data_IF_481690676694
#
_entry.id   IF_481690676694
#
_cell.length_a   1.000
_cell.length_b   1.000
_cell.length_c   1.000
_cell.angle_alpha   90.00
_cell.angle_beta   90.00
_cell.angle_gamma   90.00
#
_symmetry.space_group_name_H-M   'P 1'
#
loop_
_entity.id
_entity.type
_entity.pdbx_description
1 polymer ?
#
# COMPACT_ATOMS: atom_id res chain seq x y z
N UNK A 1 -11.84 23.16 15.57
CA UNK A 1 -12.75 22.26 14.04
C UNK A 1 -13.50 21.90 14.37
N UNK A 2 -14.95 22.32 13.03
CA UNK A 2 -15.91 21.35 13.50
C UNK A 2 -16.06 19.91 12.40
N UNK A 3 -16.43 18.68 12.97
CA UNK A 3 -16.44 17.67 11.85
C UNK A 3 -17.51 17.93 10.68
N UNK A 4 -16.73 17.33 9.75
CA UNK A 4 -18.09 17.29 8.63
C UNK A 4 -17.74 15.60 8.33
N UNK A 5 -19.11 15.74 7.92
CA UNK A 5 -19.96 14.36 7.77
C UNK A 5 -20.02 14.02 5.86
N UNK A 6 -19.51 13.12 5.62
CA UNK A 6 -19.42 13.18 3.82
C UNK A 6 -20.48 11.50 4.03
N UNK A 7 -20.76 11.70 2.59
CA UNK A 7 -21.41 9.75 2.06
C UNK A 7 -20.21 9.79 1.42
N UNK A 8 -20.05 8.10 1.07
CA UNK A 8 -18.74 7.41 0.42
C UNK A 8 -18.98 8.11 -0.86
N UNK A 9 -20.57 8.39 -1.59
CA UNK A 9 -20.42 8.76 -2.74
C UNK A 9 -19.90 10.21 -2.92
N UNK A 10 -19.66 11.38 -2.29
CA UNK A 10 -19.19 12.42 -1.79
C UNK A 10 -17.43 12.19 -1.39
N UNK A 11 -17.28 11.28 -0.74
CA UNK A 11 -15.78 10.79 -0.47
C UNK A 11 -15.06 10.40 -1.99
N UNK A 12 -15.42 9.44 -2.54
CA UNK A 12 -15.34 9.21 -3.95
C UNK A 12 -15.37 10.41 -5.11
N UNK A 13 -16.41 11.02 -5.36
CA UNK A 13 -16.70 12.41 -5.92
C UNK A 13 -15.42 13.19 -5.57
N UNK A 14 -15.29 13.86 -4.55
CA UNK A 14 -14.20 14.52 -3.78
C UNK A 14 -12.78 14.06 -4.45
N UNK A 15 -12.40 12.75 -4.02
CA UNK A 15 -11.11 12.62 -4.17
C UNK A 15 -11.18 12.45 -5.83
N UNK A 16 -11.84 11.95 -7.15
CA UNK A 16 -11.86 11.98 -8.24
C UNK A 16 -11.56 13.26 -8.77
N UNK A 17 -12.68 14.42 -8.62
CA UNK A 17 -12.55 15.93 -8.86
C UNK A 17 -10.70 16.60 -8.36
N UNK A 18 -10.47 15.60 -6.81
CA UNK A 18 -8.92 16.50 -7.09
C UNK A 18 -7.98 16.27 -7.73
N UNK A 19 -7.70 14.87 -8.21
CA UNK A 19 -7.02 14.15 -9.16
C UNK A 19 -7.12 14.44 -10.55
N UNK A 20 -8.75 14.49 -10.93
CA UNK A 20 -8.44 15.43 -12.07
C UNK A 20 -7.87 16.64 -12.30
N UNK A 21 -8.23 17.60 -11.38
CA UNK A 21 -7.98 18.91 -11.18
C UNK A 21 -6.26 19.24 -11.12
N UNK A 22 -5.93 17.98 -10.52
CA UNK A 22 -4.26 17.90 -10.28
C UNK A 22 -3.31 17.16 -11.50
N UNK A 23 -4.02 16.73 -12.45
CA UNK A 23 -3.25 16.31 -13.71
C UNK A 23 -3.68 14.83 -14.14
N UNK A 24 -4.73 13.79 -13.48
CA UNK A 24 -5.09 12.62 -13.97
C UNK A 24 -5.83 12.64 -15.05
N UNK A 25 -5.79 12.08 -15.68
CA UNK A 25 -6.66 11.30 -16.78
C UNK A 25 -7.60 10.47 -15.66
N UNK A 26 -9.16 10.10 -16.48
CA UNK A 26 -10.45 9.84 -16.07
C UNK A 26 -10.24 8.29 -15.29
N UNK A 27 -9.49 7.29 -16.11
CA UNK A 27 -9.26 6.20 -15.64
C UNK A 27 -8.10 5.69 -14.35
N UNK A 28 -6.81 7.02 -14.54
CA UNK A 28 -6.15 7.11 -13.34
C UNK A 28 -7.06 7.28 -12.13
N UNK A 29 -7.46 8.79 -12.19
CA UNK A 29 -8.31 9.12 -11.31
C UNK A 29 -8.93 8.33 -10.33
N UNK A 30 -10.28 7.91 -11.71
CA UNK A 30 -11.03 6.63 -10.99
C UNK A 30 -10.58 5.68 -10.42
N UNK A 31 -9.53 5.01 -10.69
CA UNK A 31 -8.99 3.89 -10.05
C UNK A 31 -8.53 4.04 -8.64
N UNK A 32 -7.70 5.53 -8.56
CA UNK A 32 -7.34 6.22 -7.28
C UNK A 32 -8.46 6.04 -6.35
N UNK A 33 -9.45 6.83 -6.57
CA UNK A 33 -10.72 7.09 -6.07
C UNK A 33 -11.32 6.24 -5.62
N UNK A 34 -11.52 4.85 -6.38
CA UNK A 34 -11.79 3.94 -5.71
C UNK A 34 -11.43 2.89 -4.65
N UNK A 35 -10.23 3.13 -4.40
CA UNK A 35 -9.44 2.67 -3.63
C UNK A 35 -9.60 3.53 -1.89
N UNK A 36 -9.51 4.71 -2.88
CA UNK A 36 -9.64 5.85 -1.28
C UNK A 36 -10.89 5.49 -0.37
N UNK A 37 -12.05 5.19 -1.45
CA UNK A 37 -13.79 4.96 -1.30
C UNK A 37 -13.20 3.63 -0.31
N UNK A 38 -12.92 2.06 -0.80
CA UNK A 38 -12.65 1.07 -0.25
C UNK A 38 -11.97 1.45 1.52
N UNK A 39 -11.23 2.27 1.46
CA UNK A 39 -10.60 3.06 2.40
C UNK A 39 -10.96 3.60 3.31
N UNK A 40 -12.08 4.31 2.87
CA UNK A 40 -12.83 5.21 4.00
C UNK A 40 -14.25 4.59 3.84
N UNK A 41 -14.33 3.49 3.40
CA UNK A 41 -15.73 2.60 4.04
C UNK A 41 -15.36 1.57 4.86
N UNK A 42 -13.96 1.10 5.32
CA UNK A 42 -13.71 0.40 5.69
C UNK A 42 -12.82 0.59 6.95
N UNK A 43 -12.61 1.65 7.03
CA UNK A 43 -12.67 2.69 8.61
C UNK A 43 -10.73 2.44 8.79
N UNK A 44 -9.92 2.45 7.16
CA UNK A 44 -8.75 2.32 6.75
C UNK A 44 -8.12 3.86 6.83
N UNK A 45 -8.23 4.73 7.81
CA UNK A 45 -8.22 6.51 7.94
C UNK A 45 -7.04 6.50 7.04
N UNK A 46 -5.86 5.93 7.72
CA UNK A 46 -4.23 6.06 7.06
C UNK A 46 -4.30 5.70 5.64
N UNK A 47 -4.92 5.22 4.58
CA UNK A 47 -5.27 4.78 3.64
C UNK A 47 -6.02 5.25 3.06
N UNK A 48 -7.01 6.27 3.07
CA UNK A 48 -8.53 7.14 2.58
C UNK A 48 -8.23 8.36 2.29
N UNK A 49 -8.56 9.42 2.66
CA UNK A 49 -8.97 10.81 2.18
C UNK A 49 -7.43 11.65 2.89
N UNK A 50 -7.36 10.78 3.89
CA UNK A 50 -5.52 11.19 4.60
C UNK A 50 -4.45 10.73 3.21
N UNK A 51 -4.76 10.54 2.23
CA UNK A 51 -3.44 10.32 1.47
C UNK A 51 -3.61 11.80 0.33
N UNK A 52 -5.12 11.79 0.13
CA UNK A 52 -5.37 12.39 -0.93
C UNK A 52 -4.42 13.51 -1.54
N UNK A 53 -3.52 14.84 0.21
CA UNK A 53 -2.75 15.56 -0.20
C UNK A 53 -1.32 15.16 -0.73
N UNK A 54 -1.01 13.29 -0.93
CA UNK A 54 -0.31 13.01 -1.35
C UNK A 54 -0.07 12.94 -2.47
N UNK A 55 -1.23 12.22 -3.01
CA UNK A 55 -1.53 12.11 -4.12
C UNK A 55 -1.53 13.23 -5.08
N UNK A 56 -1.99 14.40 -4.57
CA UNK A 56 -1.81 15.78 -5.40
C UNK A 56 -0.71 16.45 -5.63
N UNK A 57 0.31 16.42 -4.25
CA UNK A 57 1.40 16.18 -4.63
C UNK A 57 2.54 16.15 -5.24
N UNK A 58 2.03 14.29 -5.30
CA UNK A 58 2.74 13.59 -6.44
C UNK A 58 2.61 13.32 -7.86
N UNK A 59 1.64 14.32 -8.12
CA UNK A 59 0.94 14.39 -9.49
C UNK A 59 1.50 16.15 -10.30
N UNK A 60 1.72 16.98 -9.32
CA UNK A 60 2.08 17.96 -9.37
C UNK A 60 3.27 18.51 -8.78
N UNK A 61 4.04 17.72 -8.62
CA UNK A 61 5.81 17.35 -8.70
C UNK A 61 5.88 17.05 -10.21
N UNK A 62 5.33 16.14 -10.90
CA UNK A 62 5.74 15.43 -12.39
C UNK A 62 6.18 14.13 -11.31
N UNK A 63 5.70 13.28 -9.99
CA UNK A 63 6.76 12.40 -9.73
C UNK A 63 6.03 11.25 -10.05
N UNK A 64 4.92 11.37 -10.45
CA UNK A 64 3.96 10.10 -11.05
C UNK A 64 3.11 10.86 -11.86
N UNK A 65 3.24 10.13 -13.14
CA UNK A 65 2.46 10.13 -14.96
C UNK A 65 0.76 10.11 -14.68
N UNK A 66 0.11 11.06 -14.31
CA UNK A 66 -1.22 10.98 -13.95
C UNK A 66 -2.11 10.43 -15.24
N UNK A 67 -1.27 10.90 -16.15
CA UNK A 67 -2.07 9.48 -17.67
C UNK A 67 -1.30 8.17 -18.21
N UNK A 68 -0.52 7.88 -17.22
CA UNK A 68 -0.01 6.59 -17.84
C UNK A 68 -0.87 5.59 -17.90
N UNK A 69 -0.60 4.65 -18.75
CA UNK A 69 -1.41 3.45 -19.90
C UNK A 69 -0.15 2.22 -19.12
N UNK A 70 -0.92 1.48 -18.43
CA UNK A 70 -0.54 0.60 -17.80
C UNK A 70 -0.22 -0.23 -18.86
N UNK A 71 0.88 -1.31 -18.99
CA UNK A 71 1.23 -2.30 -20.19
C UNK A 71 1.47 -3.91 -19.62
N UNK A 72 0.69 -4.60 -20.30
CA UNK A 72 0.48 -6.36 -19.63
C UNK A 72 1.18 -7.16 -20.67
N UNK A 73 1.87 -7.74 -19.99
CA UNK A 73 2.65 -8.88 -20.73
C UNK A 73 2.33 -10.02 -20.33
N UNK A 74 2.54 -11.17 -20.48
CA UNK A 74 2.60 -12.53 -20.34
C UNK A 74 4.27 -13.08 -20.45
N UNK A 75 5.30 -12.96 -19.33
CA UNK A 75 6.72 -13.63 -19.38
C UNK A 75 6.59 -15.15 -19.61
N UNK A 76 5.86 -15.93 -18.63
CA UNK A 76 5.49 -17.59 -19.19
C UNK A 76 3.66 -17.45 -18.50
N UNK A 77 3.12 -18.76 -18.94
CA UNK A 77 2.05 -18.99 -18.54
C UNK A 77 1.24 -18.97 -17.19
N UNK A 78 2.04 -18.91 -16.17
CA UNK A 78 1.57 -18.55 -14.81
C UNK A 78 2.61 -17.23 -14.10
N UNK A 79 2.98 -16.58 -15.53
CA UNK A 79 3.99 -14.98 -14.45
C UNK A 79 3.37 -13.87 -15.78
N UNK A 80 2.89 -12.97 -14.82
CA UNK A 80 1.98 -11.15 -15.76
C UNK A 80 3.22 -10.51 -15.18
N UNK A 81 3.31 -9.60 -16.04
CA UNK A 81 3.98 -8.38 -15.82
C UNK A 81 2.83 -7.15 -16.05
N UNK A 82 3.16 -6.36 -15.41
CA UNK A 82 2.21 -4.89 -15.43
C UNK A 82 3.01 -4.09 -15.46
N UNK A 83 3.54 -3.24 -16.46
CA UNK A 83 4.49 -2.04 -15.84
C UNK A 83 3.44 -1.20 -15.57
N UNK A 84 3.37 -0.03 -14.76
CA UNK A 84 2.45 1.50 -15.13
C UNK A 84 3.16 2.40 -15.47
N UNK A 85 4.36 2.50 -15.94
CA UNK A 85 4.54 3.06 -16.88
C UNK A 85 4.61 4.63 -15.99
N UNK A 86 5.01 4.36 -15.04
CA UNK A 86 5.02 5.85 -14.02
C UNK A 86 3.88 6.11 -13.56
N UNK A 87 2.97 5.70 -13.55
CA UNK A 87 1.62 5.72 -12.45
C UNK A 87 1.51 5.16 -11.45
N UNK A 88 -0.04 5.48 -11.13
CA UNK A 88 -0.12 4.81 -9.88
C UNK A 88 -0.33 3.60 -9.98
N UNK A 89 -0.33 2.28 -8.44
CA UNK A 89 -0.53 1.02 -8.92
C UNK A 89 -2.13 0.85 -9.15
N UNK A 90 -2.82 1.08 -8.28
CA UNK A 90 -4.52 0.43 -8.86
C UNK A 90 -5.04 0.45 -9.78
N UNK A 91 -4.63 1.38 -11.42
CA UNK A 91 -5.04 1.33 -12.69
C UNK A 91 -4.17 -0.39 -13.19
N UNK A 92 -2.85 -0.26 -13.08
CA UNK A 92 -2.06 -1.41 -13.29
C UNK A 92 -2.92 -2.67 -12.77
N UNK A 93 -2.97 -2.74 -11.47
CA UNK A 93 -3.69 -3.83 -10.70
C UNK A 93 -5.04 -3.78 -11.39
N UNK A 94 -5.80 -2.93 -11.68
CA UNK A 94 -6.99 -3.41 -12.00
C UNK A 94 -7.57 -4.01 -13.48
N UNK A 95 -6.06 -3.18 -14.33
CA UNK A 95 -6.08 -3.45 -15.89
C UNK A 95 -5.82 -5.28 -16.04
N UNK A 96 -4.51 -5.44 -15.10
CA UNK A 96 -4.31 -6.81 -15.16
C UNK A 96 -4.72 -7.94 -14.32
N UNK A 97 -5.47 -7.63 -14.08
CA UNK A 97 -6.55 -8.79 -12.65
C UNK A 97 -7.12 -10.17 -13.24
N UNK A 98 -7.48 -9.55 -14.35
CA UNK A 98 -8.42 -11.04 -15.37
C UNK A 98 -7.24 -11.75 -15.45
N UNK A 99 -5.97 -11.51 -16.64
CA UNK A 99 -4.82 -11.83 -16.97
C UNK A 99 -4.19 -12.64 -15.67
N UNK A 100 -4.44 -12.93 -14.31
CA UNK A 100 -3.74 -13.10 -13.55
C UNK A 100 -4.64 -14.18 -12.79
N UNK A 101 -6.35 -13.65 -12.50
CA UNK A 101 -7.40 -14.87 -12.17
C UNK A 101 -6.75 -15.75 -13.39
N UNK A 102 -7.04 -15.40 -15.04
CA UNK A 102 -6.97 -16.39 -15.79
C UNK A 102 -5.74 -17.33 -15.56
N UNK A 103 -4.67 -17.09 -15.53
CA UNK A 103 -3.32 -17.73 -15.38
C UNK A 103 -3.68 -18.76 -14.25
N UNK A 104 -3.86 -18.14 -13.36
CA UNK A 104 -3.72 -19.18 -12.00
C UNK A 104 -4.73 -20.59 -12.16
N UNK A 105 -5.64 -20.06 -12.78
CA UNK A 105 -6.78 -20.94 -12.86
C UNK A 105 -6.56 -22.09 -14.26
N UNK A 106 -5.35 -21.62 -15.01
CA UNK A 106 -5.00 -22.29 -15.78
C UNK A 106 -3.68 -23.47 -15.92
N UNK A 107 -2.84 -22.77 -14.36
CA UNK A 107 -1.50 -23.09 -14.10
C UNK A 107 -2.01 -23.81 -12.54
N UNK A 108 -2.64 -23.65 -12.10
CA UNK A 108 -2.85 -23.49 -10.29
C UNK A 108 -2.59 -22.74 -9.70
N UNK A 109 -1.22 -22.27 -10.01
CA UNK A 109 -0.73 -20.73 -9.25
C UNK A 109 -0.20 -19.72 -10.40
N UNK A 110 -0.35 -18.42 -10.35
CA UNK A 110 0.14 -17.27 -11.08
C UNK A 110 0.31 -16.22 -10.25
N UNK A 111 1.45 -15.59 -10.26
CA UNK A 111 2.15 -14.58 -10.33
C UNK A 111 2.14 -13.06 -10.71
N UNK A 112 1.66 -12.02 -10.43
CA UNK A 112 1.68 -10.61 -11.03
C UNK A 112 2.55 -9.84 -10.69
N UNK A 113 3.68 -9.18 -11.01
CA UNK A 113 4.55 -8.47 -11.28
C UNK A 113 4.09 -7.05 -11.26
N UNK A 114 4.12 -6.58 -10.29
CA UNK A 114 4.06 -4.64 -10.80
C UNK A 114 5.32 -4.43 -10.89
N UNK A 115 5.60 -3.51 -11.72
CA UNK A 115 6.76 -2.79 -12.36
C UNK A 115 6.61 -0.99 -12.61
N UNK A 116 7.37 -0.49 -12.16
CA UNK A 116 7.75 1.37 -12.34
C UNK A 116 5.90 1.81 -11.84
N UNK A 117 5.87 1.30 -11.00
CA UNK A 117 4.19 2.37 -10.19
C UNK A 117 4.64 2.84 -9.17
N UNK A 118 3.88 3.84 -8.31
CA UNK A 118 3.35 4.50 -7.15
C UNK A 118 2.44 3.83 -6.54
N UNK A 119 3.04 3.20 -5.11
CA UNK A 119 2.26 2.13 -4.55
C UNK A 119 1.54 3.46 -3.23
N UNK A 120 0.44 3.76 -3.19
CA UNK A 120 0.45 4.70 -1.73
C UNK A 120 -0.95 4.32 -1.18
N UNK A 121 -1.26 2.90 -1.20
CA UNK A 121 -2.93 2.21 -0.37
C UNK A 121 -2.68 1.15 0.09
N UNK A 122 -3.86 0.71 1.13
CA UNK A 122 -3.74 -0.83 1.66
C UNK A 122 -3.60 -1.98 0.57
N UNK A 123 -2.76 -3.01 1.02
CA UNK A 123 -3.25 -4.26 0.18
C UNK A 123 -4.00 -5.25 -0.01
N UNK A 124 -5.28 -4.93 1.09
CA UNK A 124 -6.70 -5.62 1.27
C UNK A 124 -6.58 -5.24 -0.14
N UNK A 125 -6.95 -3.98 -0.49
CA UNK A 125 -7.95 -3.24 -1.70
C UNK A 125 -7.81 -4.26 -3.01
N UNK A 126 -6.12 -4.49 -3.00
CA UNK A 126 -5.63 -5.84 -4.33
C UNK A 126 -6.42 -6.92 -4.18
N UNK A 127 -5.86 -7.52 -2.83
CA UNK A 127 -6.39 -9.21 -2.80
C UNK A 127 -7.73 -9.25 -2.45
N UNK A 128 -8.73 -8.54 -2.10
CA UNK A 128 -9.79 -8.76 -1.98
C UNK A 128 -10.45 -8.96 -2.97
N UNK A 129 -10.40 -8.09 -4.07
CA UNK A 129 -11.18 -8.77 -5.43
C UNK A 129 -10.69 -9.83 -6.15
N UNK A 130 -9.44 -10.30 -5.52
CA UNK A 130 -9.10 -11.84 -6.37
C UNK A 130 -9.53 -12.62 -5.40
N UNK A 131 -9.87 -12.33 -4.55
CA UNK A 131 -10.47 -13.65 -3.55
C UNK A 131 -12.16 -13.93 -3.56
N UNK A 132 -12.35 -12.89 -3.74
CA UNK A 132 -14.02 -12.73 -4.38
C UNK A 132 -14.22 -13.83 -5.35
N UNK A 133 -13.23 -14.37 -6.40
CA UNK A 133 -13.44 -14.76 -7.79
C UNK A 133 -13.12 -16.31 -7.24
N UNK A 134 -13.15 -16.75 -6.10
CA UNK A 134 -12.54 -18.37 -5.27
C UNK A 134 -11.14 -18.46 -5.11
N UNK A 135 -10.46 -17.68 -5.45
CA UNK A 135 -8.59 -17.73 -4.99
C UNK A 135 -8.27 -17.66 -4.08
N UNK A 136 -6.93 -17.99 -3.52
CA UNK A 136 -6.46 -17.85 -2.94
C UNK A 136 -5.42 -16.51 -3.14
N UNK A 137 -4.64 -15.57 -2.56
CA UNK A 137 -4.05 -14.13 -2.93
C UNK A 137 -3.06 -14.10 -1.74
N UNK A 138 -2.10 -13.85 -2.19
CA UNK A 138 -0.68 -13.18 -0.94
C UNK A 138 -0.36 -11.65 -2.16
N UNK A 139 -0.14 -10.44 -1.60
CA UNK A 139 0.45 -9.80 -2.15
C UNK A 139 1.57 -8.90 -1.02
N UNK A 140 2.37 -8.39 -1.67
CA UNK A 140 3.54 -8.04 -1.35
C UNK A 140 4.08 -6.82 -2.03
N UNK A 141 4.25 -5.09 -1.29
CA UNK A 141 5.07 -4.47 -1.53
C UNK A 141 6.46 -3.66 -0.85
N UNK A 142 6.98 -2.83 -0.99
CA UNK A 142 8.21 -2.13 -0.61
C UNK A 142 8.12 -0.69 -0.18
N UNK A 143 8.42 -0.27 0.47
CA UNK A 143 8.49 0.99 0.68
C UNK A 143 10.04 2.09 1.07
N UNK A 144 10.34 2.68 0.56
CA UNK A 144 11.60 3.87 1.74
C UNK A 144 11.70 3.28 2.48
N UNK A 145 13.02 3.53 2.96
CA UNK A 145 13.70 3.12 4.05
C UNK A 145 12.86 3.71 5.10
N UNK A 146 12.86 3.36 6.51
CA UNK A 146 11.33 4.30 7.71
C UNK A 146 11.71 2.71 8.51
N UNK A 147 12.21 1.57 8.79
CA UNK A 147 12.68 0.13 9.77
C UNK A 147 13.78 0.44 10.17
N UNK A 148 14.08 -0.48 10.92
CA UNK A 148 15.41 -0.57 11.76
C UNK A 148 15.39 -1.80 11.56
N UNK A 149 16.29 -2.49 10.74
CA UNK A 149 16.76 -4.64 11.03
C UNK A 149 16.80 -4.73 12.65
N UNK A 150 16.16 -5.74 12.79
CA UNK A 150 16.62 -6.32 13.99
C UNK A 150 18.32 -6.22 14.41
N UNK A 151 19.13 -5.88 15.26
CA UNK A 151 20.15 -5.54 15.91
C UNK A 151 21.14 -4.61 14.69
N UNK A 152 20.57 -3.74 14.03
CA UNK A 152 21.06 -2.27 13.56
C UNK A 152 20.64 -0.94 14.10
N UNK A 153 21.24 0.12 13.13
CA UNK A 153 20.87 1.21 14.36
C UNK A 153 20.05 2.20 13.21
N UNK A 154 20.34 1.62 12.31
CA UNK A 154 19.41 2.69 10.89
C UNK A 154 18.48 1.79 10.08
N UNK A 155 17.56 3.19 9.28
CA UNK A 155 16.92 2.38 8.92
C UNK A 155 17.31 1.85 7.74
N UNK A 156 16.70 0.66 6.90
CA UNK A 156 16.99 0.24 5.78
C UNK A 156 15.78 -0.28 5.31
N UNK A 157 14.89 -1.39 5.73
CA UNK A 157 13.44 -1.38 5.00
C UNK A 157 12.78 -0.57 5.22
N UNK A 158 11.59 -0.69 3.88
CA UNK A 158 10.48 -0.23 4.30
C UNK A 158 9.43 -0.67 5.13
N UNK A 159 8.11 -0.06 5.57
CA UNK A 159 7.46 -0.83 6.07
C UNK A 159 6.63 -1.97 5.81
N UNK A 160 7.07 -2.53 4.34
CA UNK A 160 6.91 -3.42 3.59
C UNK A 160 5.69 -4.03 3.94
N UNK A 161 5.06 -4.15 3.82
CA UNK A 161 3.25 -4.76 4.10
C UNK A 161 3.39 -6.16 3.33
N UNK A 162 2.29 -6.90 4.09
CA UNK A 162 1.99 -8.51 3.21
C UNK A 162 0.60 -8.64 3.50
N UNK A 163 0.16 -8.81 2.66
CA UNK A 163 -1.38 -9.33 2.64
C UNK A 163 -1.70 -10.94 2.07
N UNK A 164 -2.73 -11.13 2.70
CA UNK A 164 -3.14 -12.70 2.53
C UNK A 164 -4.84 -12.45 2.99
N UNK A 165 -5.22 -13.32 1.88
CA UNK A 165 -6.51 -13.37 1.10
C UNK A 165 -7.11 -14.68 1.39
N UNK A 166 -7.81 -15.72 2.25
CA UNK A 166 -8.79 -16.89 1.76
C UNK A 166 -10.23 -17.14 1.55
N UNK A 167 -10.99 -17.53 0.59
CA UNK A 167 -11.70 -17.61 0.01
C UNK A 167 -12.82 -18.56 0.88
N UNK A 168 -14.49 -17.85 1.60
CA UNK A 168 -14.57 -18.79 1.90
C UNK A 168 -16.25 -18.99 1.95
N UNK A 169 -16.39 -19.28 0.20
CA UNK A 169 -17.24 -19.21 -0.37
C UNK A 169 -18.57 -18.22 -0.38
N UNK A 170 -20.05 -18.25 0.47
CA UNK A 170 -20.41 -17.17 0.14
C UNK A 170 -20.45 -16.25 1.51
N UNK A 171 -19.27 -16.57 2.15
CA UNK A 171 -19.11 -15.64 3.53
C UNK A 171 -18.17 -14.56 2.78
N UNK A 172 -17.83 -13.36 3.43
CA UNK A 172 -17.04 -12.39 3.21
C UNK A 172 -15.60 -13.38 3.48
N UNK A 173 -14.73 -12.95 2.18
CA UNK A 173 -13.05 -13.66 2.46
C UNK A 173 -12.59 -13.19 3.52
N UNK A 174 -11.68 -14.20 4.21
CA UNK A 174 -11.07 -13.64 5.64
C UNK A 174 -9.60 -13.14 4.94
N UNK A 175 -9.15 -11.86 5.16
CA UNK A 175 -8.44 -11.16 4.83
C UNK A 175 -7.51 -10.66 5.89
N UNK A 176 -6.50 -10.68 5.94
CA UNK A 176 -5.03 -9.26 6.82
C UNK A 176 -4.47 -8.86 6.08
N UNK A 177 -4.25 -7.50 6.56
CA UNK A 177 -3.00 -7.07 5.85
C UNK A 177 -2.83 -5.83 7.14
N UNK A 178 -0.89 -6.31 6.56
CA UNK A 178 -0.08 -5.58 7.92
C UNK A 178 1.18 -5.20 7.38
N UNK A 179 1.62 -4.29 7.98
CA UNK A 179 3.11 -3.78 7.43
C UNK A 179 3.98 -4.94 8.43
N UNK A 180 5.42 -4.82 7.90
CA UNK A 180 6.48 -5.59 8.97
C UNK A 180 7.23 -5.01 10.09
N UNK A 181 6.76 -2.98 9.93
CA UNK A 181 6.87 -2.73 11.10
C UNK A 181 5.95 -2.68 12.41
N UNK A 182 5.96 -2.12 13.52
CA UNK A 182 5.29 -2.39 14.72
C UNK A 182 4.07 -1.38 14.34
N UNK A 183 4.10 -0.93 13.77
CA UNK A 183 2.99 0.58 13.40
C UNK A 183 3.40 0.57 11.85
N UNK A 184 1.70 1.30 11.13
CA UNK A 184 1.98 1.83 10.01
C UNK A 184 2.53 3.10 10.13
N UNK A 185 3.34 3.97 9.01
CA UNK A 185 3.94 5.03 9.17
C UNK A 185 2.83 6.14 9.08
N UNK A 186 1.71 6.00 8.34
CA UNK A 186 0.54 6.59 8.03
C UNK A 186 0.05 6.68 9.48
N UNK A 187 -0.05 5.98 10.30
CA UNK A 187 -0.90 5.79 11.81
C UNK A 187 0.23 6.96 12.80
N UNK A 188 1.26 6.75 12.91
CA UNK A 188 2.06 7.47 13.39
C UNK A 188 2.44 8.74 13.04
N UNK A 189 2.58 9.12 11.37
CA UNK A 189 1.93 10.74 11.14
C UNK A 189 0.45 10.77 11.73
N UNK A 190 -0.26 10.48 11.79
CA UNK A 190 -1.91 10.93 12.56
C UNK A 190 -1.66 11.08 14.11
N UNK A 191 -1.09 9.98 14.72
CA UNK A 191 -0.91 10.28 16.16
C UNK A 191 -0.09 11.40 16.25
N UNK A 192 0.86 11.61 15.62
CA UNK A 192 1.45 13.31 15.65
C UNK A 192 0.98 14.54 15.40
N UNK A 193 0.06 14.40 14.43
CA UNK A 193 -0.77 14.96 13.64
C UNK A 193 -1.61 15.61 15.18
N UNK A 194 -1.81 14.80 15.98
CA UNK A 194 -3.25 14.71 17.08
C UNK A 194 -2.44 14.85 18.40
N UNK A 195 -1.12 15.03 18.11
CA UNK A 195 -0.41 15.15 19.43
C UNK A 195 -0.47 14.05 20.54
N UNK A 196 -0.76 12.73 20.05
CA UNK A 196 -1.12 11.51 20.43
C UNK A 196 0.50 10.43 20.85
N UNK A 197 0.29 9.75 21.92
CA UNK A 197 1.38 8.93 22.03
C UNK A 197 1.61 8.05 21.18
N UNK A 198 2.58 7.00 20.56
CA UNK A 198 2.31 5.69 20.63
C UNK A 198 2.91 4.81 21.12
N UNK A 199 2.57 3.22 21.24
CA UNK A 199 2.80 2.18 21.98
C UNK A 199 4.18 1.87 22.03
N UNK A 200 4.37 1.68 23.05
CA UNK A 200 6.32 1.25 23.18
C UNK A 200 6.55 0.13 22.35
N UNK A 201 8.04 0.24 21.94
CA UNK A 201 8.69 -0.73 20.60
C UNK A 201 7.57 -0.50 19.20
N UNK A 202 7.04 1.25 19.08
CA UNK A 202 6.73 1.32 17.95
C UNK A 202 7.66 1.90 17.28
N UNK A 203 8.96 2.74 17.69
CA UNK A 203 9.97 3.38 17.06
C UNK A 203 11.35 3.51 18.12
N UNK A 204 12.09 4.39 17.03
CA UNK A 204 13.65 4.83 18.20
C UNK A 204 13.24 6.53 17.52
N UNK A 205 14.37 7.39 18.14
CA UNK A 205 14.30 8.70 17.59
C UNK A 205 16.25 8.61 17.19
N UNK A 206 16.27 10.07 16.42
CA UNK A 206 17.32 10.25 15.64
C UNK A 206 18.94 9.60 16.26
N UNK A 207 18.74 9.54 18.21
CA UNK A 207 19.96 9.05 18.24
C UNK A 207 19.71 7.92 18.89
N UNK A 208 19.04 6.82 18.09
CA UNK A 208 18.71 5.15 18.90
C UNK A 208 17.60 5.08 19.79
N UNK A 209 17.25 5.52 20.58
CA UNK A 209 16.64 5.74 21.51
C UNK A 209 15.28 5.20 21.76
N UNK A 210 14.80 4.41 22.29
CA UNK A 210 13.31 3.83 22.35
C UNK A 210 12.70 5.05 22.58
N UNK A 211 11.68 5.45 21.58
CA UNK A 211 10.61 6.57 22.09
C UNK A 211 9.32 5.81 21.83
N UNK A 212 7.99 6.29 22.55
CA UNK A 212 7.00 6.97 22.53
C UNK A 212 6.10 7.70 21.94
N UNK A 213 7.29 9.18 21.79
CA UNK A 213 6.82 9.88 20.72
C UNK A 213 6.94 10.07 19.20
N UNK A 214 5.92 10.11 18.34
CA UNK A 214 5.63 9.79 17.05
C UNK A 214 6.08 11.14 16.49
N UNK A 215 6.64 12.28 16.99
CA UNK A 215 7.62 13.50 15.96
C UNK A 215 9.11 13.33 16.11
N UNK A 216 9.74 12.65 17.27
CA UNK A 216 10.78 12.25 17.40
C UNK A 216 10.90 10.66 16.10
N UNK A 217 10.14 9.71 16.11
CA UNK A 217 10.19 8.77 15.60
C UNK A 217 10.15 9.15 13.75
N UNK A 218 9.70 10.54 13.99
CA UNK A 218 9.56 10.77 12.21
C UNK A 218 10.48 12.10 11.59
N UNK A 219 10.77 12.73 12.70
CA UNK A 219 11.58 13.70 12.63
C UNK A 219 13.58 13.00 13.05
N UNK A 220 14.08 11.90 11.93
CA UNK A 220 15.36 11.68 12.52
C UNK A 220 15.46 10.38 13.19
N UNK A 221 14.50 10.04 13.36
CA UNK A 221 14.15 8.68 14.05
C UNK A 221 13.62 7.43 12.88
N UNK A 222 13.16 6.14 13.92
CA UNK A 222 12.98 4.95 12.71
C UNK A 222 11.80 4.28 13.67
N UNK A 223 11.32 4.05 12.69
CA UNK A 223 10.23 2.77 13.60
C UNK A 223 11.55 0.86 13.52
N UNK A 224 10.44 0.60 14.30
CA UNK A 224 10.88 -1.13 15.02
C UNK A 224 10.01 -2.09 13.75
N UNK A 225 10.49 -3.27 13.74
CA UNK A 225 9.92 -4.19 13.14
C UNK A 225 8.48 -4.97 14.07
N UNK A 226 7.74 -5.60 13.81
CA UNK A 226 6.75 -6.23 14.88
C UNK A 226 7.33 -7.38 15.16
N UNK A 227 7.28 -7.83 16.68
CA UNK A 227 7.78 -8.86 17.39
C UNK A 227 9.47 -9.35 16.92
N UNK A 228 10.27 -7.73 17.17
CA UNK A 228 11.79 -8.10 16.62
C UNK A 228 12.24 -8.73 15.52
N UNK A 229 12.68 -9.43 15.79
CA UNK A 229 13.51 -10.15 14.56
C UNK A 229 12.97 -10.89 13.55
N UNK A 230 11.36 -11.74 13.72
CA UNK A 230 10.48 -12.39 13.49
C UNK A 230 10.32 -11.43 12.26
N UNK A 231 9.71 -9.86 12.45
CA UNK A 231 9.18 -8.91 11.63
C UNK A 231 10.01 -8.45 10.70
N UNK A 232 11.40 -8.32 11.19
CA UNK A 232 12.57 -7.71 10.30
C UNK A 232 13.32 -9.17 9.68
N UNK A 233 12.73 -10.28 9.50
CA UNK A 233 12.81 -11.46 8.89
C UNK A 233 11.87 -11.36 7.64
N UNK A 234 10.53 -11.00 8.05
CA UNK A 234 9.48 -10.53 7.01
C UNK A 234 9.76 -9.67 5.69
N UNK A 235 10.17 -8.25 6.97
CA UNK A 235 10.91 -7.58 6.17
C UNK A 235 11.57 -7.43 4.62
N UNK A 236 12.35 -8.29 5.21
CA UNK A 236 13.91 -8.75 4.39
C UNK A 236 13.33 -9.58 3.25
N UNK A 237 12.47 -10.83 3.70
CA UNK A 237 11.83 -11.49 2.63
C UNK A 237 10.85 -10.69 1.75
N UNK A 238 10.33 -9.58 1.74
CA UNK A 238 9.50 -8.79 1.47
C UNK A 238 9.98 -7.77 0.45
N UNK A 239 11.61 -7.26 0.71
CA UNK A 239 12.49 -6.54 0.07
C UNK A 239 13.00 -7.58 -1.18
N UNK A 240 13.22 -8.83 -0.79
CA UNK A 240 13.96 -9.62 -2.24
C UNK A 240 12.08 -10.19 -2.87
N UNK A 241 11.39 -10.10 -2.83
CA UNK A 241 10.30 -10.69 -3.14
C UNK A 241 9.66 -9.32 -4.21
N UNK A 242 10.24 -8.74 -3.51
CA UNK A 242 9.17 -7.02 -3.95
C UNK A 242 10.53 -6.50 -5.56
N UNK A 243 11.79 -6.11 -4.73
CA UNK A 243 12.34 -5.57 -5.45
C UNK A 243 13.34 -6.81 -6.01
N UNK A 244 13.78 -7.23 -5.17
CA UNK A 244 14.99 -8.54 -5.70
C UNK A 244 14.78 -9.29 -6.97
N UNK A 245 13.11 -10.00 -6.81
CA UNK A 245 12.63 -10.54 -7.81
C UNK A 245 11.92 -9.91 -8.90
N UNK A 246 11.36 -8.71 -8.88
CA UNK A 246 10.28 -7.96 -10.00
C UNK A 246 11.92 -6.82 -10.72
N UNK A 247 12.95 -7.40 -10.39
CA UNK A 247 14.24 -6.52 -11.16
C UNK A 247 14.28 -4.79 -11.05
#
# INVERSE_FOLDING_TARGET
>A
MSDITLSLKEVHELATNCLLASGCDEPNAEAVAETIHAAERDGCSSHGLFRLPGYVASLKSGKVNGAAVPEIRHLSGGVIQANGNGGYAPLALQRSRSALIDAARDNGIAALILVNVHHFAALWTEVEPVVKEGLIAMAFTTYKPAVVPAGASEALYGTNPMCFGWPRGDEPPLIFDQASSSMAKGEVMIAAREGQTVPSGTGIDADGNDTTDPARILDGGALLPFGGYKGSNIAMMIELLVAGLSG
#
